data_IF_145118556878
#
_entry.id   IF_145118556878
#
_cell.length_a   1.000
_cell.length_b   1.000
_cell.length_c   1.000
_cell.angle_alpha   90.00
_cell.angle_beta   90.00
_cell.angle_gamma   90.00
#
_symmetry.space_group_name_H-M   'P 1'
#
loop_
_entity.id
_entity.type
_entity.pdbx_description
1 polymer ?
#
# COMPACT_ATOMS: atom_id res chain seq x y z
N UNK A 1 -30.78 62.04 30.58
CA UNK A 1 -31.87 61.39 30.27
C UNK A 1 -31.51 60.31 29.79
N UNK A 2 -31.87 58.92 30.41
CA UNK A 2 -31.16 57.76 30.56
C UNK A 2 -30.58 57.32 29.17
N UNK A 3 -28.99 56.98 28.99
CA UNK A 3 -28.69 56.07 27.91
C UNK A 3 -28.41 54.40 28.42
N UNK A 4 -29.21 54.16 29.48
CA UNK A 4 -29.12 52.35 30.07
C UNK A 4 -30.11 51.45 29.55
N UNK A 5 -29.53 51.10 28.11
CA UNK A 5 -29.92 50.11 27.23
C UNK A 5 -29.55 49.11 26.13
N UNK A 6 -28.98 48.27 26.47
CA UNK A 6 -30.00 46.81 27.06
C UNK A 6 -28.90 45.26 26.70
N UNK A 7 -28.98 44.68 27.43
CA UNK A 7 -29.09 43.26 26.81
C UNK A 7 -27.57 42.67 25.75
N UNK A 8 -26.76 42.40 26.29
CA UNK A 8 -26.04 40.79 26.43
C UNK A 8 -26.56 40.03 24.98
N UNK A 9 -25.77 40.03 24.56
CA UNK A 9 -26.04 39.26 23.08
C UNK A 9 -25.08 37.95 23.05
N UNK A 10 -25.67 36.86 23.48
CA UNK A 10 -25.05 36.00 23.78
C UNK A 10 -24.70 34.92 22.45
N UNK A 11 -23.62 34.93 21.92
CA UNK A 11 -23.07 34.23 21.36
C UNK A 11 -23.25 32.74 21.75
N UNK A 12 -24.05 31.95 20.77
CA UNK A 12 -24.31 31.18 20.70
C UNK A 12 -22.91 30.12 19.44
N UNK A 13 -22.10 30.09 19.95
CA UNK A 13 -21.14 29.33 18.94
C UNK A 13 -20.98 27.66 18.85
N UNK A 14 -21.83 27.30 17.88
CA UNK A 14 -21.73 26.22 17.59
C UNK A 14 -20.97 25.18 16.69
N UNK A 15 -19.94 24.79 17.40
CA UNK A 15 -18.93 24.44 16.99
C UNK A 15 -19.38 23.05 16.68
N UNK A 16 -19.77 23.12 15.16
CA UNK A 16 -19.94 21.60 14.77
C UNK A 16 -18.59 21.23 14.29
N UNK A 17 -18.07 19.76 15.08
CA UNK A 17 -16.87 18.81 14.60
C UNK A 17 -17.69 17.98 13.99
N UNK A 18 -17.76 17.89 12.58
CA UNK A 18 -17.26 17.13 11.49
C UNK A 18 -16.54 16.34 11.47
N UNK A 19 -16.22 15.27 12.50
CA UNK A 19 -15.06 14.31 11.97
C UNK A 19 -15.48 14.29 10.68
N UNK A 20 -14.58 14.23 9.46
CA UNK A 20 -14.65 13.74 8.55
C UNK A 20 -13.96 12.40 8.80
N UNK A 21 -14.64 11.55 8.80
CA UNK A 21 -14.53 10.16 8.74
C UNK A 21 -14.25 9.96 7.09
N UNK A 22 -13.03 10.15 6.48
CA UNK A 22 -12.33 9.97 5.05
C UNK A 22 -12.85 8.84 4.82
N UNK A 23 -12.96 8.07 3.50
CA UNK A 23 -13.09 6.56 3.29
C UNK A 23 -12.15 5.72 3.89
N UNK A 24 -12.26 5.26 4.94
CA UNK A 24 -11.41 4.02 4.87
C UNK A 24 -11.33 3.15 3.53
N UNK A 25 -10.60 3.13 2.76
CA UNK A 25 -10.44 2.56 1.36
C UNK A 25 -10.11 1.32 1.80
N UNK A 26 -11.38 0.55 1.65
CA UNK A 26 -11.73 -1.00 2.19
C UNK A 26 -10.61 -1.65 1.22
N UNK A 27 -9.62 -1.92 1.68
CA UNK A 27 -8.43 -3.05 0.96
C UNK A 27 -8.87 -3.92 -0.21
N UNK A 28 -9.41 -3.33 -1.49
CA UNK A 28 -9.99 -4.29 -2.69
C UNK A 28 -9.18 -5.37 -3.03
N UNK A 29 -9.88 -6.45 -2.72
CA UNK A 29 -9.16 -7.38 -2.47
C UNK A 29 -8.15 -7.78 -3.86
N UNK A 30 -6.96 -7.34 -3.34
CA UNK A 30 -6.06 -7.31 -4.65
C UNK A 30 -6.18 -8.10 -5.88
N UNK A 31 -6.04 -7.74 -6.98
CA UNK A 31 -6.62 -9.12 -8.49
C UNK A 31 -5.63 -10.66 -7.75
N UNK A 32 -5.75 -11.73 -7.89
CA UNK A 32 -5.56 -12.72 -7.59
C UNK A 32 -4.03 -12.76 -7.26
N UNK A 33 -3.07 -12.44 -6.06
CA UNK A 33 -1.88 -12.75 -5.66
C UNK A 33 -0.94 -13.85 -6.16
N UNK A 34 -0.20 -14.01 -7.31
CA UNK A 34 0.29 -15.05 -8.01
C UNK A 34 1.18 -15.47 -6.36
N UNK A 35 1.08 -16.58 -5.89
CA UNK A 35 2.07 -17.29 -5.18
C UNK A 35 3.42 -17.00 -5.69
N UNK A 36 4.68 -16.83 -5.12
CA UNK A 36 5.80 -17.14 -5.20
C UNK A 36 6.38 -18.89 -5.86
N UNK A 37 5.88 -19.49 -4.90
CA UNK A 37 5.77 -20.99 -5.37
C UNK A 37 5.29 -20.96 -7.19
N UNK A 38 4.53 -21.30 -7.33
CA UNK A 38 3.43 -20.63 -8.24
C UNK A 38 4.58 -20.25 -9.36
N UNK A 39 4.59 -19.03 -9.12
CA UNK A 39 5.71 -18.19 -10.12
C UNK A 39 6.64 -19.28 -10.55
N UNK A 40 7.80 -19.31 -9.53
CA UNK A 40 9.20 -20.10 -9.53
C UNK A 40 8.46 -21.70 -10.31
N UNK A 41 7.71 -22.47 -10.12
CA UNK A 41 7.59 -23.49 -11.02
C UNK A 41 7.11 -23.30 -12.27
N UNK A 42 6.13 -22.27 -12.84
CA UNK A 42 5.60 -22.00 -14.08
C UNK A 42 6.62 -21.32 -14.64
N UNK A 43 8.22 -20.56 -13.76
CA UNK A 43 9.11 -20.03 -14.66
C UNK A 43 10.45 -21.00 -15.02
N UNK A 44 10.46 -21.96 -15.06
CA UNK A 44 12.17 -22.85 -15.16
C UNK A 44 12.72 -22.13 -15.80
N UNK A 45 14.35 -21.91 -15.46
CA UNK A 45 14.81 -21.23 -15.91
C UNK A 45 15.04 -20.11 -15.69
N UNK A 46 14.13 -19.33 -14.68
CA UNK A 46 14.19 -17.69 -14.36
C UNK A 46 15.23 -17.98 -13.38
N UNK A 47 16.33 -17.11 -12.99
CA UNK A 47 18.02 -17.34 -12.11
C UNK A 47 17.53 -15.73 -11.17
N UNK A 48 16.58 -15.16 -11.82
CA UNK A 48 16.37 -13.97 -10.68
C UNK A 48 14.91 -13.22 -11.23
N UNK A 49 14.13 -12.72 -10.11
CA UNK A 49 13.00 -12.28 -10.36
C UNK A 49 12.23 -11.12 -9.58
N UNK A 50 11.32 -10.08 -9.61
CA UNK A 50 10.89 -9.17 -9.12
C UNK A 50 9.53 -9.24 -8.62
N UNK A 51 8.89 -8.55 -8.10
CA UNK A 51 7.55 -8.54 -7.65
C UNK A 51 7.23 -6.68 -8.10
N UNK A 52 8.53 -6.11 -7.81
CA UNK A 52 9.04 -4.44 -7.83
C UNK A 52 9.06 -4.11 -6.30
N UNK A 53 9.02 -4.55 -5.27
CA UNK A 53 9.31 -4.58 -4.01
C UNK A 53 11.04 -4.93 -3.92
N UNK A 54 11.05 -6.51 -3.96
CA UNK A 54 11.88 -7.39 -3.78
C UNK A 54 12.87 -7.80 -5.06
N UNK A 55 13.97 -7.66 -5.07
CA UNK A 55 14.78 -8.61 -5.87
C UNK A 55 14.98 -9.86 -5.27
N UNK A 56 14.63 -11.27 -6.39
CA UNK A 56 14.62 -12.24 -5.60
C UNK A 56 15.94 -13.43 -6.61
N UNK A 57 16.56 -13.84 -5.99
CA UNK A 57 17.38 -14.73 -6.70
C UNK A 57 17.42 -15.71 -6.69
N UNK A 58 17.51 -17.14 -7.41
CA UNK A 58 17.18 -18.08 -7.48
C UNK A 58 18.96 -19.24 -6.85
N UNK A 59 19.30 -19.56 -5.37
CA UNK A 59 20.37 -19.57 -5.20
C UNK A 59 20.24 -21.18 -4.58
N UNK A 60 20.77 -22.21 -4.89
CA UNK A 60 20.84 -23.45 -4.47
C UNK A 60 19.53 -23.93 -4.20
N UNK A 61 18.38 -23.52 -5.61
CA UNK A 61 16.82 -24.39 -5.71
C UNK A 61 15.66 -23.42 -4.86
N UNK A 62 16.88 -22.31 -4.08
CA UNK A 62 15.85 -21.32 -2.99
C UNK A 62 15.69 -20.03 -3.30
N UNK A 63 14.46 -19.12 -3.63
CA UNK A 63 14.79 -17.92 -3.77
C UNK A 63 15.45 -17.07 -2.41
N UNK A 64 16.32 -16.09 -2.63
CA UNK A 64 16.79 -15.51 -1.68
C UNK A 64 16.56 -14.17 -1.94
N UNK A 65 15.98 -13.10 -1.45
CA UNK A 65 14.99 -11.87 -2.10
C UNK A 65 15.84 -10.49 -0.55
N UNK A 66 16.08 -9.71 -1.42
CA UNK A 66 16.18 -8.68 -0.64
C UNK A 66 15.26 -8.27 0.26
N UNK A 67 15.02 -6.89 0.85
CA UNK A 67 14.46 -6.64 2.22
C UNK A 67 13.05 -5.70 1.07
N UNK A 68 12.44 -5.48 1.32
CA UNK A 68 11.29 -4.61 0.53
C UNK A 68 11.66 -2.75 0.83
N UNK A 69 11.13 -2.33 -0.51
CA UNK A 69 11.32 -1.47 -0.38
C UNK A 69 10.21 -0.53 0.17
N UNK A 70 10.54 0.69 1.23
CA UNK A 70 9.18 1.79 2.09
C UNK A 70 8.40 2.06 0.74
N UNK A 71 7.28 1.64 1.29
CA UNK A 71 5.87 2.51 0.88
C UNK A 71 5.79 1.52 -0.50
N UNK A 72 6.37 0.08 -0.94
CA UNK A 72 6.26 -0.66 -2.06
C UNK A 72 4.72 -1.34 -2.02
N UNK A 73 4.22 -1.15 -3.36
CA UNK A 73 3.09 -1.74 -3.49
C UNK A 73 3.17 -3.20 -4.46
N UNK A 74 2.92 -4.35 -4.04
CA UNK A 74 3.62 -5.39 -4.74
C UNK A 74 2.71 -5.07 -6.55
N UNK A 75 3.68 -6.28 -7.16
CA UNK A 75 3.19 -6.61 -8.32
C UNK A 75 3.31 -7.68 -9.00
N UNK A 76 2.69 -8.32 -9.45
CA UNK A 76 3.44 -10.01 -10.36
C UNK A 76 4.40 -10.27 -10.37
N UNK A 77 5.03 -11.12 -10.14
CA UNK A 77 6.06 -11.66 -10.52
C UNK A 77 6.80 -11.13 -12.17
N UNK A 78 7.64 -10.70 -12.00
CA UNK A 78 8.22 -10.71 -13.78
C UNK A 78 9.76 -11.39 -13.24
N UNK A 79 10.52 -12.32 -13.86
CA UNK A 79 11.66 -12.86 -14.45
C UNK A 79 12.70 -11.64 -15.13
N UNK A 80 13.59 -11.31 -14.11
CA UNK A 80 14.48 -10.24 -15.03
C UNK A 80 15.80 -10.65 -15.46
N UNK A 81 15.94 -11.79 -15.05
CA UNK A 81 17.15 -12.89 -15.73
C UNK A 81 17.09 -14.12 -15.89
N UNK A 82 17.41 -14.88 -16.78
CA UNK A 82 17.29 -16.01 -17.06
C UNK A 82 18.89 -17.02 -17.21
N UNK A 83 18.40 -18.45 -17.20
CA UNK A 83 20.14 -19.06 -17.84
C UNK A 83 20.65 -19.08 -18.84
N UNK A 84 19.31 -18.58 -20.03
CA UNK A 84 20.18 -18.77 -21.07
C UNK A 84 20.16 -17.02 -21.57
N UNK A 85 20.56 -16.33 -21.37
CA UNK A 85 21.02 -15.05 -21.30
C UNK A 85 22.27 -15.00 -20.84
#
# INVERSE_FOLDING_TARGET
>A
MSFLRSFVLTAVAVLSLSAANGPMAADAPSAEEQSMADFIKNTPGCLEFSDQCSICAMVDGKAECSTPRIACVKKPYVCTRRADN
#
